data_IF_324361656785
#
_entry.id   IF_324361656785
#
_cell.length_a   1.000
_cell.length_b   1.000
_cell.length_c   1.000
_cell.angle_alpha   90.00
_cell.angle_beta   90.00
_cell.angle_gamma   90.00
#
_symmetry.space_group_name_H-M   'P 1'
#
loop_
_entity.id
_entity.type
_entity.pdbx_description
1 polymer ?
#
# COMPACT_ATOMS: atom_id res chain seq x y z
N UNK A 1 -4.73 -34.81 9.58
CA UNK A 1 -5.29 -33.25 8.40
C UNK A 1 -3.64 -32.82 8.64
N UNK A 2 -3.47 -33.07 7.17
CA UNK A 2 -1.78 -32.30 7.33
C UNK A 2 -1.88 -31.08 6.62
N UNK A 3 -1.07 -30.33 7.59
CA UNK A 3 -0.70 -28.74 7.38
C UNK A 3 1.13 -28.87 6.86
N UNK A 4 0.84 -27.88 5.96
CA UNK A 4 2.16 -27.67 5.33
C UNK A 4 1.90 -26.20 5.10
N UNK A 5 3.11 -25.08 5.30
CA UNK A 5 3.59 -24.18 5.16
C UNK A 5 4.44 -23.99 4.41
N UNK A 6 4.42 -22.79 3.23
CA UNK A 6 5.75 -22.49 2.23
C UNK A 6 5.59 -21.46 1.59
N UNK A 7 6.60 -21.07 0.98
CA UNK A 7 6.69 -19.80 -0.44
C UNK A 7 5.30 -20.11 -1.48
N UNK A 8 4.38 -19.01 -1.59
CA UNK A 8 3.86 -18.94 -2.70
C UNK A 8 4.14 -18.84 -4.17
N UNK A 9 4.04 -19.39 -4.91
CA UNK A 9 4.12 -19.52 -6.25
C UNK A 9 3.44 -18.17 -6.87
N UNK A 10 3.79 -17.54 -8.07
CA UNK A 10 3.24 -16.17 -8.26
C UNK A 10 1.98 -15.88 -8.85
N UNK A 11 1.13 -17.75 -9.16
CA UNK A 11 -0.02 -17.64 -9.38
C UNK A 11 -1.23 -17.65 -8.27
N UNK A 12 -0.26 -18.16 -7.14
CA UNK A 12 -0.97 -18.30 -5.76
C UNK A 12 -0.88 -17.15 -4.64
N UNK A 13 -0.31 -16.39 -5.15
CA UNK A 13 -0.12 -14.58 -5.05
C UNK A 13 -1.09 -13.97 -5.93
N UNK A 14 -1.60 -14.54 -6.77
CA UNK A 14 -3.18 -13.33 -7.67
C UNK A 14 -3.85 -14.01 -6.28
N UNK A 15 -4.15 -14.93 -5.99
CA UNK A 15 -4.93 -15.54 -4.99
C UNK A 15 -5.40 -14.80 -3.92
N UNK A 16 -4.22 -14.27 -3.30
CA UNK A 16 -4.04 -13.26 -1.87
C UNK A 16 -4.66 -12.38 -2.54
N UNK A 17 -4.07 -11.73 -3.84
CA UNK A 17 -5.25 -10.06 -4.23
C UNK A 17 -6.48 -10.25 -4.26
N UNK A 18 -6.72 -11.51 -4.99
CA UNK A 18 -8.34 -11.71 -4.86
C UNK A 18 -8.71 -12.48 -3.73
N UNK A 19 -8.61 -12.82 -2.69
CA UNK A 19 -8.81 -12.99 -0.98
C UNK A 19 -9.22 -11.29 -0.28
N UNK A 20 -8.15 -10.67 -0.14
CA UNK A 20 -8.07 -9.54 0.02
C UNK A 20 -9.33 -8.20 -0.53
N UNK A 21 -9.41 -8.87 -1.97
CA UNK A 21 -10.68 -7.95 -2.94
C UNK A 21 -11.69 -8.01 -2.07
N UNK A 22 -12.34 -9.59 -1.79
CA UNK A 22 -13.46 -10.09 -1.23
C UNK A 22 -13.14 -9.70 0.50
N UNK A 23 -12.26 -9.23 1.18
CA UNK A 23 -12.35 -8.62 2.24
C UNK A 23 -12.60 -7.01 1.92
N UNK A 24 -12.72 -6.39 1.27
CA UNK A 24 -12.83 -5.14 0.75
C UNK A 24 -11.97 -4.24 0.95
N UNK A 25 -10.43 -4.60 0.69
CA UNK A 25 -9.35 -3.90 0.75
C UNK A 25 -8.93 -3.69 -0.66
N UNK A 26 -9.69 -4.11 -2.02
CA UNK A 26 -9.42 -3.55 -3.18
C UNK A 26 -7.99 -3.29 -3.79
N UNK A 27 -7.49 -4.40 -3.62
CA UNK A 27 -5.99 -4.21 -4.32
C UNK A 27 -6.29 -3.90 -5.61
N UNK A 28 -4.99 -3.21 -6.28
CA UNK A 28 -5.12 -3.24 -7.58
C UNK A 28 -4.79 -5.02 -8.77
N UNK A 29 -5.32 -4.48 -9.59
CA UNK A 29 -5.46 -5.46 -11.01
C UNK A 29 -4.44 -6.67 -10.92
N UNK A 30 -3.02 -5.44 -10.89
CA UNK A 30 -1.63 -5.75 -11.24
C UNK A 30 -0.55 -6.10 -10.19
N UNK A 31 -1.11 -5.45 -9.31
CA UNK A 31 0.17 -5.17 -7.74
C UNK A 31 0.54 -6.29 -7.85
N UNK A 32 0.35 -7.39 -7.74
CA UNK A 32 0.89 -8.60 -7.29
C UNK A 32 2.50 -8.58 -7.95
N UNK A 33 2.41 -8.56 -9.41
CA UNK A 33 3.79 -8.01 -10.10
C UNK A 33 5.19 -7.35 -9.25
N UNK A 34 4.27 -6.23 -8.93
CA UNK A 34 5.45 -5.54 -8.50
C UNK A 34 5.77 -5.81 -6.59
N UNK A 35 4.78 -6.04 -5.98
CA UNK A 35 4.91 -6.92 -5.04
C UNK A 35 6.04 -8.13 -4.89
N UNK A 36 5.90 -8.70 -5.67
CA UNK A 36 6.81 -10.21 -6.36
C UNK A 36 8.12 -9.11 -6.85
N UNK A 37 8.46 -7.96 -7.20
CA UNK A 37 9.62 -7.59 -7.55
C UNK A 37 10.15 -6.66 -6.29
N UNK A 38 9.29 -6.46 -5.14
CA UNK A 38 10.45 -6.17 -4.35
C UNK A 38 11.27 -7.33 -3.46
N UNK A 39 10.10 -8.12 -3.57
CA UNK A 39 10.76 -9.76 -2.60
C UNK A 39 9.99 -11.05 -3.15
N UNK A 40 10.70 -11.50 -3.79
CA UNK A 40 10.15 -13.05 -4.15
C UNK A 40 9.59 -13.91 -3.12
N UNK A 41 9.55 -13.73 -1.73
CA UNK A 41 9.52 -14.56 -0.60
C UNK A 41 8.44 -14.41 0.01
N UNK A 42 8.18 -12.95 -0.21
CA UNK A 42 7.56 -12.37 0.97
C UNK A 42 6.31 -13.11 1.37
N UNK A 43 5.58 -13.91 0.40
CA UNK A 43 3.95 -14.22 0.56
C UNK A 43 4.03 -15.72 0.71
N UNK A 44 3.55 -16.11 1.77
CA UNK A 44 3.31 -17.48 2.66
C UNK A 44 2.72 -17.74 2.76
N UNK A 45 1.92 -18.87 2.66
CA UNK A 45 0.86 -19.65 2.70
C UNK A 45 0.88 -20.91 3.65
N UNK A 46 -0.33 -21.13 4.16
CA UNK A 46 -0.47 -22.79 4.77
C UNK A 46 -1.42 -23.32 3.72
N UNK A 47 -1.07 -25.04 3.54
CA UNK A 47 -2.23 -25.28 3.11
C UNK A 47 -2.43 -26.58 4.35
N UNK A 48 -3.66 -26.53 4.30
CA UNK A 48 -4.68 -27.62 4.96
C UNK A 48 -5.02 -28.96 3.80
N UNK A 49 -4.46 -30.22 3.88
CA UNK A 49 -5.06 -31.43 2.83
C UNK A 49 -4.69 -31.13 1.85
N UNK A 50 -3.51 -30.14 1.54
CA UNK A 50 -3.21 -29.77 0.31
C UNK A 50 -3.72 -28.76 -0.80
N UNK A 51 -4.90 -28.00 -0.05
CA UNK A 51 -5.38 -26.76 -0.60
C UNK A 51 -4.96 -25.33 0.86
N UNK A 52 -5.02 -24.34 -0.26
CA UNK A 52 -4.43 -23.53 0.39
C UNK A 52 -5.39 -22.99 1.62
N UNK A 53 -5.19 -22.65 2.64
CA UNK A 53 -5.55 -22.24 3.94
C UNK A 53 -5.59 -20.55 4.56
N UNK A 54 -4.71 -20.07 4.54
CA UNK A 54 -3.75 -19.10 4.72
C UNK A 54 -3.67 -18.60 3.86
N UNK A 55 -3.12 -17.04 3.67
CA UNK A 55 -2.08 -16.49 3.26
C UNK A 55 -1.40 -15.26 4.15
N UNK A 56 0.07 -15.30 4.35
CA UNK A 56 -0.03 -13.96 4.94
C UNK A 56 1.72 -13.23 4.20
N UNK A 57 1.55 -11.93 3.71
CA UNK A 57 3.00 -11.50 3.16
C UNK A 57 3.78 -10.79 3.96
N UNK A 58 5.01 -10.99 4.18
CA UNK A 58 6.09 -10.32 5.09
C UNK A 58 7.02 -9.89 4.38
N UNK A 59 7.16 -8.35 3.91
CA UNK A 59 8.16 -7.82 2.69
C UNK A 59 9.34 -7.13 3.93
N UNK A 60 10.57 -7.76 3.17
CA UNK A 60 11.52 -7.06 3.96
C UNK A 60 12.32 -5.91 3.33
N UNK A 61 12.73 -4.53 4.52
CA UNK A 61 13.62 -3.98 3.99
C UNK A 61 14.98 -3.90 4.42
N UNK A 62 16.07 -4.18 3.17
CA UNK A 62 17.73 -3.75 4.19
C UNK A 62 17.45 -5.03 5.94
N UNK A 63 17.45 -6.01 5.96
CA UNK A 63 16.73 -6.95 7.11
C UNK A 63 16.44 -5.80 8.45
N UNK A 64 16.17 -4.56 7.96
CA UNK A 64 15.91 -3.51 9.48
C UNK A 64 14.54 -2.88 9.18
N UNK A 65 13.91 -3.67 8.72
CA UNK A 65 11.93 -3.58 8.52
C UNK A 65 11.51 -4.54 7.82
N UNK A 66 10.49 -4.82 8.24
CA UNK A 66 9.66 -5.78 7.64
C UNK A 66 8.06 -5.28 7.22
N UNK A 67 7.18 -5.14 6.40
CA UNK A 67 5.90 -4.85 6.24
C UNK A 67 5.07 -5.96 5.88
N UNK A 68 4.17 -6.37 6.87
CA UNK A 68 3.19 -7.52 6.79
C UNK A 68 1.55 -6.97 6.41
N UNK A 69 1.34 -7.55 5.19
CA UNK A 69 0.26 -7.34 5.05
C UNK A 69 -0.31 -8.67 4.43
N UNK A 70 -1.91 -8.80 3.81
CA UNK A 70 -2.47 -10.05 3.12
C UNK A 70 -2.75 -11.14 4.17
N UNK A 71 -2.95 -10.80 5.51
CA UNK A 71 -3.09 -11.74 6.59
C UNK A 71 -4.18 -12.42 6.76
N UNK A 72 -4.95 -13.81 5.52
CA UNK A 72 -5.95 -13.52 5.49
C UNK A 72 -6.13 -15.28 5.09
N UNK A 73 -7.42 -15.81 6.44
CA UNK A 73 -7.41 -16.90 6.51
C UNK A 73 -8.58 -17.08 5.62
N UNK A 74 -9.07 -18.09 5.29
CA UNK A 74 -10.19 -18.47 4.33
C UNK A 74 -11.45 -18.67 5.13
N UNK A 75 -12.52 -18.14 5.23
CA UNK A 75 -13.84 -17.61 5.82
C UNK A 75 -14.22 -19.68 7.17
N UNK A 76 -14.73 -20.14 5.84
CA UNK A 76 -14.57 -21.56 6.67
C UNK A 76 -13.74 -22.30 7.67
N UNK A 77 -12.39 -22.01 7.43
CA UNK A 77 -11.16 -22.38 8.22
C UNK A 77 -10.61 -21.25 9.55
N UNK A 78 -11.53 -20.24 9.42
CA UNK A 78 -11.25 -19.61 10.77
C UNK A 78 -11.59 -19.88 12.07
N UNK A 79 -10.92 -19.65 13.24
CA UNK A 79 -11.20 -20.07 14.48
C UNK A 79 -10.13 -21.51 14.44
N UNK A 80 -10.01 -21.89 13.62
CA UNK A 80 -9.08 -23.41 14.06
C UNK A 80 -7.66 -23.13 14.04
N UNK A 81 -6.98 -21.66 14.70
CA UNK A 81 -5.26 -21.84 14.66
C UNK A 81 -4.32 -21.51 13.56
N UNK A 82 -5.60 -21.98 12.28
CA UNK A 82 -4.26 -22.05 10.57
C UNK A 82 -3.41 -20.19 10.67
N UNK A 83 -4.15 -19.72 10.75
CA UNK A 83 -3.80 -18.01 10.54
C UNK A 83 -2.85 -18.23 11.52
N UNK A 84 -2.74 -18.35 13.33
CA UNK A 84 -2.08 -17.62 13.94
C UNK A 84 -0.75 -18.96 14.33
N UNK A 85 -1.36 -20.46 13.86
CA UNK A 85 0.30 -21.16 13.08
C UNK A 85 1.43 -20.48 11.86
N UNK A 86 0.69 -19.76 10.90
CA UNK A 86 1.07 -19.06 9.66
C UNK A 86 1.81 -17.96 10.32
N UNK A 87 1.56 -17.10 11.20
CA UNK A 87 1.61 -16.22 11.81
C UNK A 87 2.88 -16.30 12.43
N UNK A 88 3.03 -17.47 13.74
CA UNK A 88 4.31 -17.68 13.99
C UNK A 88 5.35 -18.08 13.06
N UNK A 89 5.00 -19.23 12.41
CA UNK A 89 6.12 -19.54 11.57
C UNK A 89 6.32 -18.32 10.89
N UNK A 90 5.88 -17.46 9.98
CA UNK A 90 6.20 -16.35 9.11
C UNK A 90 7.08 -15.27 10.47
N UNK A 91 6.69 -15.00 11.59
CA UNK A 91 6.97 -14.05 12.04
C UNK A 91 8.66 -15.04 13.26
N UNK A 92 8.84 -16.13 12.66
CA UNK A 92 10.09 -16.83 13.21
C UNK A 92 11.12 -16.42 12.27
N UNK A 93 12.08 -15.68 13.22
CA UNK A 93 13.32 -15.14 12.30
C UNK A 93 12.92 -13.53 11.90
N UNK A 94 12.34 -13.00 11.93
CA UNK A 94 11.79 -11.75 12.17
C UNK A 94 12.61 -10.94 12.20
N UNK A 95 13.64 -9.58 12.09
CA UNK A 95 14.21 -9.18 11.98
C UNK A 95 13.96 -7.69 12.63
N UNK A 96 14.72 -6.78 13.20
CA UNK A 96 13.96 -5.14 13.20
C UNK A 96 12.65 -4.77 13.50
N UNK A 97 12.25 -3.95 12.98
CA UNK A 97 10.91 -3.23 13.48
C UNK A 97 9.73 -3.65 12.31
N UNK A 98 9.13 -4.17 12.59
CA UNK A 98 7.87 -4.54 11.65
C UNK A 98 6.13 -3.92 11.69
N UNK A 99 5.65 -3.36 10.44
CA UNK A 99 4.81 -2.78 10.09
C UNK A 99 3.90 -3.48 9.72
N UNK A 100 3.00 -3.00 10.08
CA UNK A 100 1.31 -3.32 9.56
C UNK A 100 0.40 -2.19 9.30
N UNK A 101 -0.75 -2.36 8.20
CA UNK A 101 -1.63 -1.81 8.70
C UNK A 101 -3.02 -2.60 8.83
N UNK A 102 -3.57 -2.56 10.35
CA UNK A 102 -4.42 -3.56 10.56
C UNK A 102 -5.80 -3.25 10.56
N UNK A 103 -6.79 -3.91 9.95
CA UNK A 103 -8.13 -3.36 10.60
C UNK A 103 -8.45 -3.43 11.63
N UNK A 104 -9.45 -2.34 11.94
CA UNK A 104 -9.72 -1.92 13.32
C UNK A 104 -9.79 -2.82 14.33
N UNK A 105 -10.54 -3.80 13.90
CA UNK A 105 -11.42 -4.78 14.90
C UNK A 105 -10.37 -6.18 14.78
N UNK A 106 -9.35 -5.83 14.77
CA UNK A 106 -7.98 -7.00 14.80
C UNK A 106 -6.76 -6.35 15.43
N UNK A 107 -6.91 -4.56 16.05
CA UNK A 107 -5.59 -4.14 16.49
C UNK A 107 -5.86 -4.90 17.78
N UNK A 108 -6.50 -5.31 18.59
CA UNK A 108 -6.26 -6.04 19.67
C UNK A 108 -5.19 -6.92 19.61
N UNK A 109 -5.39 -7.84 18.96
CA UNK A 109 -4.58 -9.19 18.52
C UNK A 109 -3.07 -8.35 18.43
N UNK A 110 -3.18 -7.73 17.56
CA UNK A 110 -2.19 -7.20 16.92
C UNK A 110 -0.79 -6.40 17.71
N UNK A 111 -1.73 -6.07 19.02
CA UNK A 111 -1.05 -5.67 20.31
C UNK A 111 -0.75 -6.57 21.35
N UNK A 112 -1.46 -7.88 21.61
CA UNK A 112 -0.56 -9.20 22.29
C UNK A 112 0.04 -9.22 21.26
N UNK A 113 0.67 -9.12 19.95
CA UNK A 113 2.01 -9.54 19.40
C UNK A 113 2.97 -8.43 19.25
N UNK A 114 2.83 -7.68 19.89
CA UNK A 114 3.97 -6.28 20.58
C UNK A 114 3.52 -5.18 19.76
N UNK A 115 2.54 -5.01 19.00
CA UNK A 115 2.13 -4.25 17.86
C UNK A 115 1.97 -2.66 18.61
N UNK A 116 2.04 -1.30 18.56
CA UNK A 116 1.79 -0.58 18.84
C UNK A 116 1.00 0.83 18.24
N UNK A 117 -0.07 1.23 18.29
CA UNK A 117 -0.18 2.15 17.55
C UNK A 117 0.75 3.05 17.13
N UNK A 118 0.41 3.66 15.98
CA UNK A 118 0.67 5.01 15.89
C UNK A 118 0.40 5.98 15.29
N UNK A 119 -0.78 6.01 13.78
CA UNK A 119 -1.70 6.28 13.86
C UNK A 119 -2.87 5.45 13.30
N UNK A 120 -3.82 6.16 12.28
CA UNK A 120 -4.62 5.46 11.21
C UNK A 120 -4.96 6.12 10.02
N UNK A 121 -4.83 5.20 9.02
CA UNK A 121 -5.36 5.21 7.93
C UNK A 121 -6.41 5.22 7.56
N UNK A 122 -6.99 6.20 6.81
CA UNK A 122 -8.44 6.31 6.42
C UNK A 122 -8.67 6.53 4.53
N UNK A 123 -9.12 5.62 4.17
CA UNK A 123 -9.45 5.50 3.24
C UNK A 123 -10.64 6.09 2.50
N UNK A 124 -10.35 7.33 1.63
CA UNK A 124 -11.15 8.32 0.97
C UNK A 124 -11.80 7.39 -0.34
N UNK A 125 -12.94 7.50 -0.32
CA UNK A 125 -13.73 7.03 -2.04
C UNK A 125 -14.69 8.08 -2.54
N UNK A 126 -14.74 7.50 -3.31
CA UNK A 126 -16.21 8.63 -4.07
C UNK A 126 -15.40 8.91 -5.50
N UNK A 127 -16.65 9.66 -6.42
CA UNK A 127 -16.14 10.43 -8.13
C UNK A 127 -15.45 11.89 -7.35
N UNK A 128 -14.45 11.88 -7.79
CA UNK A 128 -13.75 12.89 -7.97
C UNK A 128 -13.65 14.17 -9.59
N UNK A 129 -13.88 15.02 -9.69
CA UNK A 129 -13.63 16.10 -10.80
C UNK A 129 -12.24 15.83 -11.36
N UNK A 130 -12.33 15.94 -12.40
CA UNK A 130 -10.68 16.23 -12.95
C UNK A 130 -10.13 17.68 -12.53
N UNK A 131 -8.82 17.34 -12.20
CA UNK A 131 -8.55 18.75 -12.11
C UNK A 131 -7.91 19.67 -13.74
N UNK A 132 -7.41 21.11 -13.10
CA UNK A 132 -6.96 21.60 -14.45
C UNK A 132 -6.00 21.19 -14.90
N UNK A 133 -5.23 20.77 -16.10
CA UNK A 133 -3.96 20.52 -16.03
C UNK A 133 -2.98 21.81 -15.73
N UNK A 134 -2.20 20.93 -15.16
CA UNK A 134 -0.52 21.97 -14.47
C UNK A 134 0.48 21.67 -15.44
N UNK A 135 1.12 22.43 -16.17
CA UNK A 135 2.53 22.01 -17.02
C UNK A 135 3.62 21.51 -16.01
N UNK A 136 3.11 21.87 -14.64
CA UNK A 136 4.46 21.37 -14.07
C UNK A 136 4.27 19.58 -13.80
N UNK A 137 3.18 19.11 -13.57
CA UNK A 137 2.62 17.58 -13.75
C UNK A 137 3.34 17.12 -15.04
N UNK A 138 4.54 16.14 -15.57
CA UNK A 138 4.35 15.62 -16.66
C UNK A 138 4.87 14.06 -16.31
N UNK A 139 4.86 13.57 -17.20
CA UNK A 139 5.63 11.96 -17.34
C UNK A 139 6.38 11.27 -16.71
N UNK A 140 6.82 10.73 -15.86
CA UNK A 140 8.20 10.24 -15.54
C UNK A 140 8.91 9.95 -16.41
N UNK A 141 9.70 10.25 -16.70
CA UNK A 141 10.56 9.98 -17.61
C UNK A 141 11.57 10.19 -17.48
N UNK A 142 13.21 8.97 -17.66
CA UNK A 142 14.42 8.63 -17.39
C UNK A 142 15.33 9.46 -16.43
N UNK A 143 14.84 11.05 -16.73
CA UNK A 143 15.57 12.04 -16.20
C UNK A 143 15.37 12.27 -14.76
N UNK A 144 13.77 11.98 -14.23
CA UNK A 144 13.24 12.20 -12.77
C UNK A 144 13.36 10.96 -12.47
N UNK A 145 13.58 10.12 -12.53
CA UNK A 145 13.82 8.95 -11.83
C UNK A 145 14.61 9.39 -10.56
N UNK A 146 15.40 9.65 -10.44
CA UNK A 146 16.59 9.79 -9.18
C UNK A 146 16.08 10.72 -8.20
N UNK A 147 15.11 11.29 -8.67
CA UNK A 147 14.06 12.31 -7.88
C UNK A 147 13.17 11.92 -7.26
N UNK A 148 12.21 10.87 -8.09
CA UNK A 148 11.21 10.39 -7.79
C UNK A 148 11.70 8.94 -6.62
N UNK A 149 12.73 8.35 -6.89
CA UNK A 149 13.73 7.46 -5.98
C UNK A 149 14.04 7.74 -4.45
N UNK A 150 14.24 9.46 -4.81
CA UNK A 150 14.56 9.98 -3.65
C UNK A 150 13.58 9.85 -2.33
N UNK A 151 12.62 10.44 -3.35
CA UNK A 151 10.97 10.88 -2.52
C UNK A 151 10.47 9.87 -2.19
N UNK A 152 10.56 8.91 -2.85
CA UNK A 152 10.09 7.17 -2.34
C UNK A 152 10.60 7.11 -1.04
N UNK A 153 12.24 7.18 -1.24
CA UNK A 153 12.74 6.15 0.42
C UNK A 153 12.44 7.44 0.95
N UNK A 154 12.72 8.75 1.25
CA UNK A 154 12.30 9.86 2.09
C UNK A 154 11.04 9.60 2.56
N UNK A 155 9.68 9.46 1.88
CA UNK A 155 8.38 9.26 2.80
C UNK A 155 8.69 7.63 2.94
N UNK A 156 9.30 6.87 2.40
CA UNK A 156 8.68 5.54 2.52
C UNK A 156 9.64 4.65 4.08
N UNK A 157 11.04 5.44 3.79
CA UNK A 157 12.11 5.29 4.70
C UNK A 157 13.29 4.42 4.21
N UNK A 158 12.97 3.49 3.38
CA UNK A 158 13.94 2.69 2.64
C UNK A 158 13.75 2.31 1.21
N UNK A 159 14.80 2.46 0.14
CA UNK A 159 15.04 2.52 -1.01
C UNK A 159 14.37 1.17 -1.39
N UNK A 160 13.61 1.19 -2.34
CA UNK A 160 12.84 -0.10 -3.09
C UNK A 160 12.92 -0.17 -4.81
N UNK A 161 13.90 0.12 -5.22
CA UNK A 161 13.97 0.42 -6.57
C UNK A 161 13.43 -0.71 -7.50
N UNK A 162 13.60 -1.89 -7.12
CA UNK A 162 12.93 -3.08 -8.17
C UNK A 162 11.30 -2.99 -7.89
N UNK A 163 10.55 -2.41 -7.13
CA UNK A 163 9.17 -2.05 -6.73
C UNK A 163 9.20 -0.73 -7.69
N UNK A 164 9.66 0.38 -7.49
CA UNK A 164 9.21 1.75 -7.76
C UNK A 164 9.40 1.32 -9.37
N UNK A 165 10.13 0.65 -10.17
CA UNK A 165 10.30 0.36 -11.40
C UNK A 165 8.66 -0.13 -11.81
N UNK A 166 8.53 -0.99 -11.29
CA UNK A 166 6.95 -2.17 -11.48
C UNK A 166 6.00 -1.06 -11.58
N UNK A 167 6.20 -0.33 -9.83
CA UNK A 167 4.85 0.34 -9.56
C UNK A 167 4.53 1.65 -10.81
N UNK A 168 5.71 2.27 -10.94
CA UNK A 168 5.80 3.37 -11.99
C UNK A 168 5.14 3.24 -13.57
N UNK A 169 5.24 2.01 -14.08
CA UNK A 169 4.70 1.69 -15.01
C UNK A 169 3.18 0.90 -15.03
N UNK A 170 1.96 1.21 -14.39
CA UNK A 170 1.47 0.91 -13.86
C UNK A 170 0.93 0.14 -15.26
N UNK A 171 0.09 -1.11 -16.00
CA UNK A 171 -0.26 -1.44 -16.98
C UNK A 171 -1.71 -0.93 -17.22
N UNK A 172 -2.88 -0.89 -16.07
CA UNK A 172 -3.92 -0.13 -16.36
C UNK A 172 -3.63 0.86 -15.26
N UNK A 173 -3.28 2.08 -15.29
CA UNK A 173 -2.58 3.24 -14.52
C UNK A 173 -2.01 4.32 -15.59
N UNK A 174 -1.93 5.29 -14.35
CA UNK A 174 -0.77 6.27 -15.19
C UNK A 174 0.02 6.55 -13.27
N UNK A 175 1.47 7.15 -13.58
CA UNK A 175 2.16 7.65 -12.99
C UNK A 175 2.97 9.14 -13.43
N UNK A 176 3.01 9.51 -12.75
CA UNK A 176 3.14 11.23 -13.19
C UNK A 176 4.11 11.89 -11.83
N UNK A 177 4.71 12.56 -12.12
CA UNK A 177 5.89 13.75 -11.16
C UNK A 177 5.40 15.48 -11.66
N UNK A 178 5.57 15.86 -10.14
CA UNK A 178 5.23 17.62 -10.47
C UNK A 178 6.83 17.69 -10.45
N UNK A 179 7.64 18.53 -11.23
CA UNK A 179 8.52 19.12 -11.60
C UNK A 179 8.72 20.87 -11.34
N UNK A 180 9.26 21.22 -10.09
CA UNK A 180 9.38 22.77 -10.40
C UNK A 180 10.75 23.04 -10.02
N UNK A 181 11.00 24.07 -10.32
CA UNK A 181 12.88 24.45 -10.45
C UNK A 181 13.41 22.88 -10.60
N UNK A 182 13.76 22.74 -12.04
CA UNK A 182 14.52 21.76 -12.13
C UNK A 182 14.41 19.96 -11.44
N UNK A 183 13.05 20.05 -9.93
CA UNK A 183 13.69 19.21 -9.56
C UNK A 183 12.16 18.36 -9.11
N UNK A 184 12.16 17.34 -8.68
CA UNK A 184 10.83 16.57 -8.65
C UNK A 184 10.73 17.16 -6.96
N UNK A 185 9.38 17.56 -7.27
CA UNK A 185 8.88 17.84 -5.33
C UNK A 185 7.32 17.11 -5.39
N UNK A 186 7.07 16.42 -5.94
CA UNK A 186 6.05 15.18 -5.92
C UNK A 186 5.79 14.05 -6.98
N UNK A 187 5.67 13.05 -6.66
CA UNK A 187 4.76 12.21 -7.74
C UNK A 187 3.36 11.48 -7.28
N UNK A 188 2.98 10.43 -7.96
CA UNK A 188 1.97 9.70 -7.49
C UNK A 188 1.27 8.62 -8.84
N UNK A 189 1.01 7.69 -8.62
CA UNK A 189 0.46 6.47 -9.32
C UNK A 189 -1.49 6.45 -9.12
N UNK A 190 -1.90 6.42 -10.20
CA UNK A 190 -2.85 5.69 -10.41
C UNK A 190 -3.18 4.30 -10.92
N UNK A 191 -3.75 3.44 -9.97
CA UNK A 191 -4.01 2.08 -10.75
C UNK A 191 -5.38 1.88 -10.71
N UNK A 192 -5.74 1.07 -11.68
CA UNK A 192 -6.80 0.04 -11.72
C UNK A 192 -7.12 -0.80 -10.44
N UNK A 193 -8.42 -0.79 -9.79
CA UNK A 193 -8.45 -1.89 -9.07
C UNK A 193 -9.75 -2.83 -9.43
N UNK A 194 -10.63 -3.71 -8.70
CA UNK A 194 -11.74 -3.92 -8.96
C UNK A 194 -12.78 -3.14 -8.91
N UNK A 195 -12.73 -2.35 -8.02
CA UNK A 195 -13.38 -1.25 -7.93
C UNK A 195 -12.88 0.14 -8.06
N UNK A 196 -13.23 0.78 -9.47
CA UNK A 196 -12.72 1.85 -9.66
C UNK A 196 -11.13 2.19 -9.62
N UNK A 197 -10.37 3.27 -9.25
CA UNK A 197 -9.06 3.58 -9.33
C UNK A 197 -8.43 4.15 -8.04
N UNK A 198 -7.52 3.26 -7.80
CA UNK A 198 -6.74 3.60 -6.16
C UNK A 198 -5.49 4.72 -6.63
N UNK A 199 -4.97 5.76 -5.90
CA UNK A 199 -3.91 6.84 -5.99
C UNK A 199 -3.05 6.77 -5.03
N UNK A 200 -1.75 5.97 -5.07
CA UNK A 200 -1.15 5.14 -4.15
C UNK A 200 0.34 4.94 -4.67
N UNK A 201 1.53 5.27 -4.35
CA UNK A 201 1.36 6.59 -3.47
C UNK A 201 1.48 7.81 -4.09
N UNK A 202 0.58 8.82 -3.06
CA UNK A 202 0.72 10.62 -3.34
C UNK A 202 1.73 10.74 -2.67
N UNK A 203 3.16 11.37 -3.18
CA UNK A 203 3.85 11.97 -2.10
C UNK A 203 4.08 13.20 -2.68
N UNK A 204 4.41 13.93 -1.83
CA UNK A 204 4.64 15.84 -2.46
C UNK A 204 5.14 16.69 -1.37
N UNK A 205 6.04 17.69 -1.54
CA UNK A 205 6.56 18.31 -0.70
C UNK A 205 5.53 19.86 0.09
N UNK A 206 4.42 19.84 -1.12
CA UNK A 206 3.24 20.31 0.19
C UNK A 206 1.87 20.15 -0.90
N UNK A 207 0.91 20.89 -0.34
CA UNK A 207 -0.64 21.10 -0.89
C UNK A 207 -0.76 21.33 -2.52
N UNK A 208 0.62 22.07 -2.96
CA UNK A 208 -0.01 22.42 -4.24
C UNK A 208 0.67 21.35 -5.01
N UNK A 209 1.07 20.92 -5.22
CA UNK A 209 1.74 19.86 -5.67
C UNK A 209 1.19 18.43 -5.70
N UNK A 210 0.41 17.95 -4.33
CA UNK A 210 -0.08 17.38 -4.43
C UNK A 210 -1.88 16.91 -5.05
N UNK A 211 -1.83 18.90 -5.04
CA UNK A 211 -3.80 18.98 -5.39
C UNK A 211 -3.16 18.49 -7.11
N UNK A 212 -2.17 19.56 -7.57
CA UNK A 212 -1.89 18.99 -8.83
C UNK A 212 -1.83 17.78 -9.91
N UNK A 213 -1.00 16.98 -9.08
CA UNK A 213 -0.90 15.50 -8.92
C UNK A 213 -2.10 14.88 -9.05
N UNK A 214 -3.00 15.01 -8.18
CA UNK A 214 -4.81 14.62 -7.95
C UNK A 214 -5.37 14.64 -8.99
N UNK A 215 -5.41 16.42 -9.12
CA UNK A 215 -6.38 16.30 -10.35
C UNK A 215 -5.87 15.65 -11.59
N UNK A 216 -4.53 15.40 -12.32
CA UNK A 216 -4.18 14.87 -13.21
C UNK A 216 -4.11 13.11 -13.02
N UNK A 217 -3.97 12.37 -11.97
CA UNK A 217 -4.38 11.23 -11.98
C UNK A 217 -5.60 11.44 -11.98
N UNK A 218 -6.69 11.54 -11.20
CA UNK A 218 -8.06 11.34 -11.21
C UNK A 218 -8.83 11.54 -12.98
N UNK A 219 -8.19 12.11 -13.97
CA UNK A 219 -8.63 12.38 -15.21
C UNK A 219 -8.27 10.79 -15.49
N UNK A 220 -7.53 10.07 -14.65
CA UNK A 220 -7.52 8.26 -15.88
C UNK A 220 -8.69 7.76 -15.55
N UNK A 221 -9.50 7.94 -14.23
CA UNK A 221 -10.89 7.31 -13.97
C UNK A 221 -11.54 7.43 -14.43
N UNK A 222 -11.70 8.82 -15.83
CA UNK A 222 -12.98 8.75 -16.35
C UNK A 222 -14.29 9.22 -15.99
N UNK A 223 -14.58 9.75 -14.95
CA UNK A 223 -15.26 10.30 -13.80
C UNK A 223 -16.05 8.95 -13.23
N UNK A 224 -14.74 7.61 -13.28
CA UNK A 224 -15.74 6.60 -12.22
C UNK A 224 -15.22 6.95 -10.74
N UNK A 225 -14.95 5.94 -9.72
CA UNK A 225 -14.57 5.72 -8.61
C UNK A 225 -13.43 5.75 -8.17
N UNK A 226 -12.66 6.80 -7.07
CA UNK A 226 -11.09 6.94 -6.65
C UNK A 226 -10.94 7.08 -5.67
N UNK A 227 -9.93 5.95 -5.00
CA UNK A 227 -9.50 6.02 -4.13
C UNK A 227 -8.36 6.68 -3.34
N UNK A 228 -8.14 6.83 -2.07
CA UNK A 228 -7.06 7.77 -1.62
C UNK A 228 -6.93 7.24 -0.26
N UNK A 229 -5.80 6.61 0.30
CA UNK A 229 -5.40 6.12 1.17
C UNK A 229 -4.83 7.32 2.09
N UNK A 230 -5.11 8.04 3.02
CA UNK A 230 -4.62 8.97 3.83
C UNK A 230 -4.68 8.65 5.09
N UNK A 231 -2.86 9.08 5.58
CA UNK A 231 -3.07 9.23 7.13
C UNK A 231 -3.54 10.55 7.74
N UNK A 232 -4.59 9.84 8.65
CA UNK A 232 -5.26 10.63 9.41
C UNK A 232 -4.90 12.15 10.11
N UNK A 233 -3.31 12.01 10.70
CA UNK A 233 -2.64 12.71 11.15
C UNK A 233 -2.42 14.50 10.24
N UNK A 234 -2.76 13.85 9.11
CA UNK A 234 -2.15 15.00 8.07
C UNK A 234 -3.47 15.40 7.61
N UNK A 235 -3.67 16.95 8.17
CA UNK A 235 -4.56 17.90 7.72
C UNK A 235 -5.04 18.36 6.20
N UNK A 236 -3.79 18.53 5.40
CA UNK A 236 -4.13 19.02 4.47
C UNK A 236 -4.52 17.39 3.45
N UNK A 237 -3.70 16.61 3.62
CA UNK A 237 -4.51 15.58 2.40
C UNK A 237 -5.85 15.13 2.71
N UNK A 238 -6.15 15.35 4.40
CA UNK A 238 -7.74 15.35 4.53
C UNK A 238 -8.69 16.18 3.53
N UNK A 239 -7.76 17.57 3.97
CA UNK A 239 -8.88 18.78 3.13
C UNK A 239 -8.44 18.41 1.60
N UNK A 240 -7.68 18.01 1.10
CA UNK A 240 -7.16 17.37 -0.30
C UNK A 240 -8.51 16.26 -0.47
N UNK A 241 -8.90 15.47 0.06
CA UNK A 241 -9.58 14.30 -0.50
C UNK A 241 -10.95 14.96 0.23
N UNK A 242 -11.53 15.19 0.71
CA UNK A 242 -12.67 15.74 1.00
C UNK A 242 -13.35 17.35 0.31
N UNK A 243 -12.19 17.94 0.19
CA UNK A 243 -12.36 18.94 -1.00
C UNK A 243 -13.03 18.64 -2.27
N UNK A 244 -12.13 17.34 -2.54
CA UNK A 244 -12.42 16.48 -4.15
C UNK A 244 -13.68 15.77 -4.33
N UNK A 245 -14.47 15.97 -3.19
CA UNK A 245 -15.59 15.28 -2.81
C UNK A 245 -15.75 13.89 -2.91
N UNK A 246 -14.35 13.44 -2.20
CA UNK A 246 -14.25 11.98 -1.56
C UNK A 246 -14.75 11.82 -0.51
N UNK A 247 -15.36 10.85 0.29
CA UNK A 247 -15.64 10.20 2.10
C UNK A 247 -15.11 9.10 1.96
N UNK A 248 -14.80 8.99 3.61
CA UNK A 248 -14.26 7.78 4.32
C UNK A 248 -15.03 6.73 4.18
N UNK A 249 -14.41 5.70 3.69
CA UNK A 249 -15.23 4.62 3.60
C UNK A 249 -14.68 3.44 3.84
N UNK A 250 -13.38 3.46 4.98
CA UNK A 250 -12.56 2.06 5.10
C UNK A 250 -11.54 2.73 5.95
N UNK A 251 -11.07 2.16 7.00
CA UNK A 251 -9.90 2.50 8.00
C UNK A 251 -8.69 1.33 8.44
N UNK A 252 -7.50 1.80 8.66
CA UNK A 252 -6.67 0.50 9.20
C UNK A 252 -6.17 1.36 10.02
N UNK A 253 -5.38 0.95 10.76
CA UNK A 253 -4.23 1.27 12.36
C UNK A 253 -2.74 0.78 11.49
N UNK A 254 -2.09 1.76 11.84
CA UNK A 254 -0.99 1.91 11.05
C UNK A 254 0.14 1.36 12.85
N UNK A 255 0.48 0.36 12.39
CA UNK A 255 0.72 -0.19 14.38
C UNK A 255 2.66 -0.73 13.57
N UNK A 256 3.28 -0.52 14.97
CA UNK A 256 4.66 -1.10 14.78
C UNK A 256 5.08 -2.17 15.80
N UNK A 257 5.83 -2.97 15.34
CA UNK A 257 6.44 -3.80 16.51
C UNK A 257 7.91 -3.63 16.60
N UNK A 258 8.60 -2.75 17.74
CA UNK A 258 9.88 -1.79 17.95
C UNK A 258 9.65 -0.66 17.30
N UNK A 259 10.63 -0.12 17.39
CA UNK A 259 10.71 1.28 16.80
C UNK A 259 10.00 1.92 15.99
N UNK A 260 9.09 2.09 15.52
CA UNK A 260 8.36 2.96 14.78
C UNK A 260 9.30 4.27 13.98
N UNK A 261 9.49 3.62 12.54
CA UNK A 261 10.33 4.62 11.73
C UNK A 261 9.82 6.44 12.05
N UNK A 262 10.68 7.47 11.83
CA UNK A 262 10.23 8.92 11.60
C UNK A 262 9.87 9.43 10.14
N UNK A 263 8.60 9.15 9.63
CA UNK A 263 8.45 8.97 8.37
C UNK A 263 7.74 10.64 8.32
N UNK A 264 8.12 11.58 7.31
CA UNK A 264 7.63 12.77 7.11
C UNK A 264 6.55 12.80 6.59
N UNK A 265 5.48 12.86 7.32
CA UNK A 265 3.83 12.34 7.42
C UNK A 265 3.33 13.38 6.39
N UNK A 266 3.88 14.61 6.83
CA UNK A 266 3.59 16.09 5.85
C UNK A 266 3.41 16.35 4.38
N UNK A 267 4.77 14.96 3.74
CA UNK A 267 4.69 15.00 2.49
C UNK A 267 3.60 13.49 1.75
N UNK A 268 3.11 13.15 2.88
CA UNK A 268 2.70 11.43 2.62
C UNK A 268 1.12 12.21 2.40
N UNK A 269 0.90 12.42 1.19
CA UNK A 269 -0.93 12.89 1.20
C UNK A 269 -1.65 11.63 0.93
N UNK A 270 -1.13 10.57 0.41
CA UNK A 270 -1.54 9.02 0.16
C UNK A 270 -0.29 7.98 0.07
N UNK A 271 -0.68 7.10 1.11
CA UNK A 271 0.26 5.58 1.29
C UNK A 271 0.25 4.86 -0.21
N UNK A 272 1.58 3.94 -0.47
CA UNK A 272 1.51 2.84 -1.56
C UNK A 272 0.70 2.39 -1.39
N UNK A 273 0.11 1.53 -0.27
CA UNK A 273 -0.90 0.41 -0.41
C UNK A 273 -0.73 -0.06 1.33
N UNK A 274 -2.14 -0.48 1.87
CA UNK A 274 -2.10 -1.18 3.35
C UNK A 274 -1.53 -2.28 3.02
N UNK A 275 -0.98 -2.99 1.94
CA UNK A 275 -0.19 -4.15 2.17
C UNK A 275 0.90 -4.51 1.98
N UNK A 276 1.47 -3.03 1.55
CA UNK A 276 3.28 -3.30 1.80
C UNK A 276 3.33 -1.73 2.02
N UNK A 277 2.70 -0.63 2.08
CA UNK A 277 3.04 0.62 3.23
C UNK A 277 3.70 2.01 1.76
#
# INVERSE_FOLDING_TARGET
MTTTIRTLDPAEVETAVDWAAREGWNPGLADASAFLAQDKTAFRGLFRDGALAAIISATTYQELFTFVGFYICRPDLRGQGLGLALWQDTFNGLKGTVGLDGVVAQQDNYARSGFVLAHRNIRYGGTAPAGASDPRVVDIAPNHMDGVATMDAACFGFARPDFLKAWLAPPFGHACAFVAEGAVKGYGVIRRCREGHKIGPLFADDAEAAAALFGTLVATAQGGPVFLDVPEPHAAARALAEGAGLAPVFETARMYRGPAPQLPLRRIFGITSFELG
#
